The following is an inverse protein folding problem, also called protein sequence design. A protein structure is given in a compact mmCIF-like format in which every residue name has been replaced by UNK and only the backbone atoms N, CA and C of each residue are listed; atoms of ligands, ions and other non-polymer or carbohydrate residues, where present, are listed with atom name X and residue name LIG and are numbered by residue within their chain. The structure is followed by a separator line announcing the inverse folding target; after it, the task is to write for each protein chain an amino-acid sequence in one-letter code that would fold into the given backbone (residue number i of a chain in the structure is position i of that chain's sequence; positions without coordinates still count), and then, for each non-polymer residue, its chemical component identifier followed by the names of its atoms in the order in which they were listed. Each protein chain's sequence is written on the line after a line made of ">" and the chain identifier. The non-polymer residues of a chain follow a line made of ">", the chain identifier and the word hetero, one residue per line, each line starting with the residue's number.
data_IF_725726058201
#
_entry.id   IF_725726058201
#
_cell.length_a   1.000
_cell.length_b   1.000
_cell.length_c   1.000
_cell.angle_alpha   90.00
_cell.angle_beta   90.00
_cell.angle_gamma   90.00
#
_symmetry.space_group_name_H-M   'P 1'
#
loop_
_entity.id
_entity.type
_entity.pdbx_description
1 polymer ?
#
# COMPACT_ATOMS: atom_id res chain seq x y z
N UNK A 1 12.01 8.41 -9.03
CA UNK A 1 12.86 7.60 -8.16
C UNK A 1 13.30 7.51 -6.57
N UNK A 2 12.77 6.46 -5.93
CA UNK A 2 13.30 6.93 -4.29
C UNK A 2 14.72 7.50 -4.21
N UNK A 3 15.49 8.01 -3.66
CA UNK A 3 16.55 7.96 -3.83
C UNK A 3 17.45 7.24 -3.00
N UNK A 4 16.13 6.62 -1.69
CA UNK A 4 16.40 5.68 -0.89
C UNK A 4 15.53 4.33 -0.53
N UNK A 5 15.68 2.85 -0.23
CA UNK A 5 14.90 1.81 -0.44
C UNK A 5 13.86 2.44 0.68
N UNK A 6 14.12 2.69 2.08
CA UNK A 6 13.76 2.87 3.56
C UNK A 6 13.82 4.51 3.86
N UNK A 7 12.62 5.08 4.05
CA UNK A 7 12.10 6.33 4.93
C UNK A 7 12.56 6.40 6.53
N UNK A 8 12.81 7.36 6.75
CA UNK A 8 13.23 7.76 8.26
C UNK A 8 12.50 7.06 9.02
N UNK A 9 11.09 7.18 8.94
CA UNK A 9 10.20 6.32 10.16
C UNK A 9 10.40 4.92 10.08
N UNK A 10 10.88 4.28 8.70
CA UNK A 10 11.09 2.74 9.17
C UNK A 10 12.43 2.70 9.63
N UNK A 11 13.42 3.44 9.32
CA UNK A 11 14.63 3.54 9.56
C UNK A 11 14.24 3.14 11.45
N UNK A 12 14.12 4.27 12.03
CA UNK A 12 13.74 4.19 13.36
C UNK A 12 12.79 3.19 14.12
N UNK A 13 12.02 2.54 13.03
CA UNK A 13 10.76 1.59 13.57
C UNK A 13 11.56 0.62 13.83
N UNK A 14 12.51 0.35 12.67
CA UNK A 14 13.40 -0.86 12.84
C UNK A 14 14.38 -0.98 14.24
N UNK A 15 14.87 0.40 14.27
CA UNK A 15 15.84 0.13 15.30
C UNK A 15 15.57 0.47 17.03
N UNK A 16 14.17 0.82 16.65
CA UNK A 16 13.88 0.58 18.21
C UNK A 16 12.84 -1.03 18.69
N UNK A 17 12.67 -1.40 17.56
CA UNK A 17 12.34 -2.51 17.66
C UNK A 17 13.36 -3.93 17.96
N UNK A 18 14.56 -3.38 17.48
CA UNK A 18 16.30 -3.86 17.71
C UNK A 18 16.46 -4.27 19.37
N UNK A 19 16.19 -2.36 19.51
CA UNK A 19 16.12 -2.39 21.35
C UNK A 19 15.38 -2.97 22.02
N UNK A 20 14.13 -2.91 21.77
CA UNK A 20 13.02 -3.81 22.66
C UNK A 20 13.60 -5.73 22.56
N UNK A 21 13.99 -5.78 21.44
CA UNK A 21 14.37 -7.80 21.26
C UNK A 21 15.64 -8.32 21.42
N UNK A 22 16.74 -7.34 21.83
CA UNK A 22 17.96 -7.72 21.93
C UNK A 22 18.30 -7.26 23.35
N UNK A 23 19.16 -8.10 23.84
CA UNK A 23 19.95 -8.05 25.38
C UNK A 23 20.95 -7.50 24.80
N UNK A 24 21.86 -6.87 26.05
CA UNK A 24 23.52 -6.02 25.88
C UNK A 24 24.28 -6.35 25.08
N UNK A 25 24.47 -7.99 25.31
CA UNK A 25 25.60 -8.24 24.26
C UNK A 25 25.35 -8.86 23.08
N UNK A 26 23.48 -8.96 22.87
CA UNK A 26 23.36 -9.43 21.30
C UNK A 26 23.47 -7.72 20.43
N UNK A 27 23.11 -6.59 21.30
CA UNK A 27 23.18 -5.61 20.53
C UNK A 27 24.50 -4.89 20.09
N UNK A 28 25.68 -4.95 21.40
CA UNK A 28 26.95 -5.08 21.36
C UNK A 28 27.83 -6.09 19.64
N UNK A 29 26.74 -6.96 19.65
CA UNK A 29 27.07 -8.00 18.46
C UNK A 29 26.70 -7.26 17.46
N UNK A 30 25.33 -6.73 16.95
CA UNK A 30 24.51 -6.24 16.57
C UNK A 30 25.67 -4.72 15.78
N UNK A 31 26.15 -3.87 16.44
CA UNK A 31 26.68 -3.06 16.43
C UNK A 31 28.19 -3.61 15.45
N UNK A 32 29.11 -4.44 16.36
CA UNK A 32 29.94 -5.21 15.10
C UNK A 32 29.42 -5.23 13.92
N UNK A 33 28.39 -6.15 13.76
CA UNK A 33 27.88 -6.80 12.53
C UNK A 33 27.96 -5.27 11.61
N UNK A 34 27.64 -4.50 11.82
CA UNK A 34 27.50 -3.40 11.21
C UNK A 34 28.67 -2.07 11.27
N UNK A 35 29.72 -2.56 11.44
CA UNK A 35 30.98 -2.08 11.50
C UNK A 35 30.67 -0.86 12.72
N UNK A 36 30.10 -0.71 13.47
CA UNK A 36 29.81 0.88 14.76
C UNK A 36 29.78 0.32 15.99
N UNK A 37 31.13 -0.41 16.20
CA UNK A 37 31.51 -0.93 17.23
C UNK A 37 32.26 0.17 17.88
N UNK A 38 33.31 1.19 17.29
CA UNK A 38 33.88 2.54 17.93
C UNK A 38 32.89 3.38 17.94
N UNK A 39 31.56 3.23 17.52
CA UNK A 39 30.75 4.17 17.72
C UNK A 39 29.52 4.04 18.37
N UNK A 40 29.29 2.87 19.12
CA UNK A 40 28.53 2.16 19.82
C UNK A 40 28.75 1.24 20.78
N UNK A 41 29.28 2.34 22.07
CA UNK A 41 29.66 1.94 23.27
C UNK A 41 29.88 0.47 24.04
N UNK A 42 30.51 -0.34 23.62
CA UNK A 42 29.97 -1.86 24.16
C UNK A 42 29.80 -2.08 25.72
N UNK A 43 29.44 -3.02 26.26
CA UNK A 43 28.93 -3.70 27.81
C UNK A 43 27.84 -3.00 28.24
N UNK A 44 28.27 -2.46 29.26
CA UNK A 44 26.84 -1.87 30.54
C UNK A 44 26.90 -0.59 30.53
N UNK A 45 28.49 0.27 29.58
CA UNK A 45 28.44 1.55 29.68
C UNK A 45 26.64 2.36 29.35
N UNK A 46 26.25 1.97 28.56
CA UNK A 46 25.24 2.46 28.10
C UNK A 46 23.91 1.68 27.93
N UNK A 47 22.48 1.88 28.49
CA UNK A 47 21.79 1.19 28.36
C UNK A 47 21.19 0.80 26.64
N UNK A 48 20.49 -0.53 26.62
CA UNK A 48 19.94 -0.84 25.29
C UNK A 48 19.30 0.35 24.46
N UNK A 49 17.98 0.66 24.98
CA UNK A 49 17.81 2.09 24.78
C UNK A 49 18.75 3.42 24.18
N UNK A 50 19.78 3.13 24.84
CA UNK A 50 20.70 4.77 24.61
C UNK A 50 21.24 4.12 23.50
N UNK A 51 21.54 2.78 23.05
CA UNK A 51 22.56 2.66 22.00
C UNK A 51 21.48 2.66 21.27
N UNK A 52 20.36 2.25 21.22
CA UNK A 52 19.25 2.15 19.76
C UNK A 52 19.10 3.37 19.41
N UNK A 53 19.17 4.70 20.37
CA UNK A 53 19.09 6.34 20.16
C UNK A 53 20.17 6.68 19.05
N UNK A 54 21.19 5.76 19.92
CA UNK A 54 22.47 6.30 18.81
C UNK A 54 22.91 5.52 17.39
N UNK A 55 21.97 4.43 17.38
CA UNK A 55 21.74 3.55 16.34
C UNK A 55 21.24 4.60 14.98
N UNK A 56 20.07 4.52 15.56
CA UNK A 56 18.93 5.40 14.88
C UNK A 56 19.74 6.61 14.15
N UNK A 57 20.26 7.68 14.68
CA UNK A 57 21.01 8.32 14.36
C UNK A 57 21.78 8.37 13.55
N UNK A 58 22.87 7.23 13.98
CA UNK A 58 23.88 7.16 13.07
C UNK A 58 23.64 6.58 11.60
N UNK A 59 22.20 5.57 11.67
CA UNK A 59 21.51 4.62 10.14
C UNK A 59 20.93 6.09 9.47
N UNK A 60 20.14 7.10 10.26
CA UNK A 60 19.85 8.33 9.46
C UNK A 60 20.38 9.14 8.49
N UNK A 61 21.43 9.30 9.46
CA UNK A 61 22.64 10.52 8.47
C UNK A 61 23.63 9.74 7.84
N UNK A 62 23.78 8.24 7.58
CA UNK A 62 24.56 7.51 6.66
C UNK A 62 23.74 6.27 5.95
N UNK A 63 22.59 6.80 6.11
CA UNK A 63 22.03 5.90 5.25
C UNK A 63 22.31 5.01 4.07
N UNK A 64 22.87 5.37 3.32
CA UNK A 64 23.48 4.97 2.00
C UNK A 64 24.82 4.36 1.80
N UNK A 65 25.70 4.81 3.24
CA UNK A 65 27.08 4.02 3.32
C UNK A 65 26.94 2.47 3.06
N UNK A 66 27.95 2.13 2.29
CA UNK A 66 27.88 0.66 1.65
C UNK A 66 28.28 -0.38 3.08
N UNK A 67 27.78 -1.37 3.41
CA UNK A 67 28.19 -1.98 4.47
C UNK A 67 28.64 -3.72 3.93
N UNK A 68 29.77 -4.32 4.09
CA UNK A 68 29.53 -5.63 3.92
C UNK A 68 28.99 -6.79 4.54
N UNK A 69 27.82 -7.17 4.65
CA UNK A 69 26.95 -8.10 4.86
C UNK A 69 27.71 -9.48 4.80
N UNK A 70 26.95 -10.69 5.13
CA UNK A 70 27.49 -11.91 4.84
C UNK A 70 26.43 -12.47 3.66
N UNK A 71 25.67 -11.27 3.26
CA UNK A 71 24.75 -11.31 1.85
C UNK A 71 25.19 -10.68 0.65
N UNK A 72 26.04 -10.21 1.27
CA UNK A 72 26.87 -9.21 -0.10
C UNK A 72 26.79 -7.36 0.57
N UNK A 73 27.49 -6.79 -0.06
CA UNK A 73 27.67 -5.14 0.07
C UNK A 73 26.09 -4.46 0.17
N UNK A 74 25.20 -3.94 0.89
CA UNK A 74 24.13 -3.31 1.00
C UNK A 74 24.22 -1.90 1.73
N UNK A 75 23.32 -0.83 1.74
CA UNK A 75 22.97 -0.03 2.09
C UNK A 75 23.28 0.36 3.95
N UNK A 76 23.70 0.66 4.56
CA UNK A 76 23.96 0.81 6.32
C UNK A 76 22.16 0.81 6.51
N UNK A 77 21.66 1.37 5.89
CA UNK A 77 19.70 1.55 6.34
C UNK A 77 19.12 0.44 6.27
N UNK A 78 19.69 -0.81 5.44
CA UNK A 78 19.08 -1.56 4.65
C UNK A 78 19.78 -2.59 5.46
N UNK A 79 20.83 -2.75 6.12
CA UNK A 79 21.53 -3.57 6.88
C UNK A 79 20.67 -3.67 8.14
N UNK A 80 20.46 -2.32 8.65
CA UNK A 80 19.66 -2.43 10.19
C UNK A 80 18.42 -2.86 9.93
N UNK A 81 17.92 -2.70 8.58
CA UNK A 81 16.49 -3.06 8.48
C UNK A 81 16.28 -4.47 8.28
N UNK A 82 17.43 -5.13 7.67
CA UNK A 82 17.65 -6.74 7.90
C UNK A 82 17.45 -7.28 8.49
N UNK A 83 18.73 -6.65 9.52
CA UNK A 83 18.65 -7.26 11.46
C UNK A 83 17.06 -6.73 12.01
N UNK A 84 16.24 -5.84 11.91
CA UNK A 84 15.11 -6.04 12.61
C UNK A 84 14.17 -6.80 11.87
N UNK A 85 14.31 -7.23 10.78
CA UNK A 85 13.44 -8.45 9.69
C UNK A 85 13.93 -9.51 10.52
N UNK A 86 15.10 -10.14 10.68
CA UNK A 86 15.07 -11.07 11.05
C UNK A 86 14.72 -11.65 12.84
N UNK A 87 14.58 -10.79 13.34
CA UNK A 87 13.81 -10.80 14.52
C UNK A 87 12.51 -10.62 15.16
N UNK A 88 11.47 -10.72 13.63
CA UNK A 88 10.27 -10.44 13.38
C UNK A 88 9.59 -11.57 14.12
N UNK A 89 8.22 -11.96 14.14
CA UNK A 89 7.94 -13.59 14.36
C UNK A 89 6.22 -13.35 13.55
N UNK A 90 5.82 -14.50 13.25
CA UNK A 90 4.44 -14.62 12.50
C UNK A 90 3.03 -14.23 13.29
N UNK A 91 3.34 -14.86 14.85
CA UNK A 91 2.23 -14.48 15.31
C UNK A 91 2.73 -13.58 16.71
N UNK A 92 1.56 -12.96 17.50
CA UNK A 92 1.61 -11.77 18.77
C UNK A 92 2.81 -10.94 18.58
N UNK A 93 2.84 -9.94 17.83
CA UNK A 93 3.91 -8.79 17.57
C UNK A 93 3.71 -8.04 18.49
N UNK A 94 4.53 -7.75 19.10
CA UNK A 94 4.39 -6.25 20.26
C UNK A 94 4.55 -5.13 18.99
N UNK A 95 4.11 -4.56 19.66
CA UNK A 95 3.82 -2.85 19.51
C UNK A 95 4.90 -2.04 18.38
N UNK A 96 6.04 -2.16 18.90
CA UNK A 96 7.19 -1.94 17.89
C UNK A 96 7.35 -2.80 16.94
N UNK A 97 7.49 -4.23 16.48
CA UNK A 97 7.03 -4.90 15.45
C UNK A 97 6.10 -4.53 14.76
N UNK A 98 5.02 -4.17 14.90
CA UNK A 98 3.62 -3.41 14.07
C UNK A 98 3.88 -2.43 13.73
N UNK A 99 4.71 -1.32 14.62
CA UNK A 99 5.41 -0.41 13.86
C UNK A 99 5.95 -0.33 12.81
N UNK A 100 7.03 -1.22 13.13
CA UNK A 100 8.22 -1.54 12.36
C UNK A 100 7.81 -2.04 10.77
N UNK A 101 6.52 -2.76 10.42
CA UNK A 101 5.80 -3.48 9.73
C UNK A 101 4.93 -2.86 8.85
N UNK A 102 4.15 -2.16 9.70
CA UNK A 102 3.35 -0.23 9.09
C UNK A 102 4.61 0.62 8.19
N UNK A 103 5.72 0.38 8.85
CA UNK A 103 7.29 1.31 7.93
C UNK A 103 7.57 0.53 6.62
N UNK A 104 7.95 -0.95 6.67
CA UNK A 104 7.54 -2.04 5.72
C UNK A 104 7.24 -1.38 4.95
N UNK A 105 5.92 -1.91 4.79
CA UNK A 105 4.24 -1.79 4.12
C UNK A 105 4.30 -0.45 3.35
N UNK A 106 4.68 1.05 3.92
CA UNK A 106 4.56 2.10 3.43
C UNK A 106 6.18 2.18 2.77
N UNK A 107 6.78 1.78 2.88
CA UNK A 107 8.21 1.80 1.75
C UNK A 107 8.01 1.00 0.59
N UNK A 108 7.03 -0.18 0.71
CA UNK A 108 6.44 -0.91 -0.48
C UNK A 108 7.15 -2.40 -0.27
N UNK A 109 7.80 -2.94 1.24
CA UNK A 109 8.35 -4.09 1.15
C UNK A 109 7.14 -5.06 2.26
N UNK A 110 7.38 -6.00 2.44
CA UNK A 110 6.57 -7.32 3.75
C UNK A 110 7.83 -8.29 3.74
N UNK A 111 7.47 -8.24 5.00
CA UNK A 111 8.16 -9.71 5.89
C UNK A 111 6.94 -11.48 5.49
N UNK A 112 8.21 -11.86 4.72
CA UNK A 112 7.74 -13.64 4.33
C UNK A 112 8.53 -14.61 4.93
N UNK A 113 7.17 -15.11 5.50
CA UNK A 113 7.67 -16.23 6.51
C UNK A 113 7.51 -17.50 6.20
N UNK A 114 7.95 -17.76 4.61
CA UNK A 114 7.54 -19.24 3.81
C UNK A 114 7.70 -20.41 4.45
N UNK A 115 7.45 -21.36 4.39
CA UNK A 115 7.36 -22.33 5.45
C UNK A 115 8.38 -23.60 5.04
N UNK A 116 8.96 -23.50 4.93
CA UNK A 116 10.61 -24.03 4.61
C UNK A 116 12.04 -22.80 5.33
N UNK A 117 11.95 -21.78 4.93
CA UNK A 117 12.86 -20.80 6.32
C UNK A 117 12.46 -20.49 6.96
N UNK A 118 13.52 -21.16 7.74
CA UNK A 118 13.90 -20.80 9.88
C UNK A 118 13.91 -19.21 9.74
N UNK A 119 14.22 -18.77 8.86
CA UNK A 119 14.49 -17.08 8.99
C UNK A 119 13.18 -16.37 8.27
N UNK A 120 12.73 -15.02 8.56
CA UNK A 120 12.30 -13.51 7.83
C UNK A 120 12.88 -13.59 6.95
N UNK A 121 12.39 -13.13 5.71
CA UNK A 121 13.03 -12.57 4.87
C UNK A 121 12.49 -11.30 4.06
N UNK A 122 13.09 -10.24 3.96
CA UNK A 122 12.53 -9.08 3.39
C UNK A 122 12.60 -9.09 1.52
N UNK A 123 11.10 -8.53 1.52
CA UNK A 123 10.75 -8.98 0.40
C UNK A 123 10.06 -8.10 -0.19
N UNK A 124 10.30 -7.19 -1.56
CA UNK A 124 8.94 -6.00 -2.64
C UNK A 124 7.73 -6.97 -2.66
N UNK A 125 7.11 -5.60 -2.07
CA UNK A 125 5.88 -6.24 -1.77
C UNK A 125 5.59 -6.10 -3.74
N UNK A 126 5.18 -7.70 -3.78
CA UNK A 126 4.63 -7.72 -4.94
C UNK A 126 2.95 -7.21 -4.77
N UNK A 127 2.70 -6.85 -6.48
CA UNK A 127 1.27 -6.94 -6.52
C UNK A 127 0.30 -8.02 -5.75
N UNK A 128 0.46 -9.25 -5.58
CA UNK A 128 -0.45 -9.92 -5.10
C UNK A 128 0.43 -9.52 -3.15
N UNK A 129 0.62 -9.04 -2.87
CA UNK A 129 1.07 -8.47 -1.55
C UNK A 129 1.12 -7.20 -1.17
N UNK A 130 0.52 -6.40 -2.31
CA UNK A 130 -0.46 -5.34 -2.27
C UNK A 130 -1.81 -6.01 -1.72
N UNK A 131 -1.99 -5.51 -0.17
CA UNK A 131 -3.47 -6.29 0.49
C UNK A 131 -4.62 -6.48 -0.56
N UNK A 132 -4.91 -7.04 -1.18
CA UNK A 132 -6.00 -7.37 -2.08
C UNK A 132 -7.47 -8.09 -1.43
N UNK A 133 -6.94 -9.01 -0.80
CA UNK A 133 -7.74 -9.30 0.37
C UNK A 133 -8.75 -8.23 1.42
N UNK A 134 -7.34 -7.17 1.93
CA UNK A 134 -7.77 -6.26 2.93
C UNK A 134 -8.05 -5.22 2.49
N UNK A 135 -7.67 -4.50 1.04
CA UNK A 135 -8.32 -3.68 -0.08
C UNK A 135 -9.52 -4.30 -0.18
N UNK A 136 -9.86 -5.09 -1.09
CA UNK A 136 -11.22 -5.88 -0.97
C UNK A 136 -12.05 -5.40 -0.30
N UNK A 137 -12.09 -6.14 1.08
CA UNK A 137 -12.56 -6.02 2.67
C UNK A 137 -13.10 -4.54 2.40
N UNK A 138 -11.83 -3.54 2.78
CA UNK A 138 -11.98 -2.25 2.64
C UNK A 138 -13.22 -1.58 2.32
N UNK A 139 -12.66 -2.08 1.00
CA UNK A 139 -13.97 -1.66 -0.18
C UNK A 139 -15.25 -1.49 0.20
N UNK A 140 -15.33 -3.54 0.53
CA UNK A 140 -16.79 -3.73 0.81
C UNK A 140 -17.37 -3.08 1.94
N UNK A 141 -16.65 -3.06 2.70
CA UNK A 141 -17.31 -2.47 4.11
C UNK A 141 -17.20 -1.09 4.07
N UNK A 142 -16.58 -0.08 3.06
CA UNK A 142 -16.83 1.37 3.21
C UNK A 142 -18.14 1.38 1.90
N UNK A 143 -18.55 0.84 1.10
CA UNK A 143 -19.62 0.32 0.30
C UNK A 143 -20.76 -0.08 1.06
N UNK A 144 -20.20 -0.89 2.09
CA UNK A 144 -22.22 -0.78 2.93
C UNK A 144 -21.93 0.14 3.64
N UNK A 145 -21.01 0.33 4.47
CA UNK A 145 -21.29 1.91 5.80
C UNK A 145 -21.72 2.85 4.99
N UNK A 146 -21.54 3.14 3.50
CA UNK A 146 -22.24 4.10 3.17
C UNK A 146 -23.68 4.03 1.83
N UNK A 147 -24.11 2.18 1.89
CA UNK A 147 -25.33 1.99 1.67
C UNK A 147 -24.96 2.14 -0.11
N UNK A 148 -23.84 2.32 -0.89
CA UNK A 148 -23.42 1.90 -2.08
C UNK A 148 -23.84 0.68 -2.82
N UNK A 149 -25.22 0.03 -2.88
CA UNK A 149 -25.66 -1.19 -2.62
C UNK A 149 -25.79 -2.17 -4.47
N UNK A 150 -25.42 -0.49 -4.67
CA UNK A 150 -26.18 -0.91 -6.87
C UNK A 150 -24.30 -1.36 -6.88
N UNK A 151 -22.92 -0.49 -6.89
CA UNK A 151 -21.49 -0.32 -6.90
C UNK A 151 -21.45 -1.93 -6.14
N UNK A 152 -21.91 -2.18 -4.74
CA UNK A 152 -21.03 -3.24 -4.15
C UNK A 152 -21.58 -4.08 -5.04
N UNK A 153 -22.83 -4.34 -5.86
CA UNK A 153 -22.96 -5.91 -6.66
C UNK A 153 -22.32 -6.01 -7.42
N UNK A 154 -21.74 -4.96 -8.17
CA UNK A 154 -21.71 -4.63 -9.75
C UNK A 154 -19.51 -5.18 -9.07
N UNK A 155 -19.21 -5.08 -8.04
CA UNK A 155 -17.81 -5.48 -7.28
C UNK A 155 -18.03 -6.78 -6.95
N UNK A 156 -18.50 -7.73 -6.57
CA UNK A 156 -18.99 -8.76 -6.44
C UNK A 156 -19.09 -9.52 -7.64
N UNK A 157 -20.12 -9.06 -8.45
CA UNK A 157 -20.14 -9.31 -10.16
C UNK A 157 -18.93 -9.61 -10.54
N UNK A 158 -17.88 -8.88 -10.49
CA UNK A 158 -16.39 -8.29 -11.05
C UNK A 158 -15.46 -9.89 -10.62
N UNK A 159 -15.74 -10.12 -9.19
CA UNK A 159 -14.73 -10.79 -8.25
C UNK A 159 -14.92 -12.20 -8.52
N UNK A 160 -16.35 -12.13 -8.41
CA UNK A 160 -17.04 -13.80 -9.21
C UNK A 160 -16.60 -14.23 -10.65
N UNK A 161 -16.83 -12.91 -11.49
CA UNK A 161 -16.46 -13.63 -12.81
C UNK A 161 -14.83 -13.50 -13.05
N UNK A 162 -14.11 -13.06 -12.82
CA UNK A 162 -12.62 -13.10 -12.76
C UNK A 162 -12.22 -14.34 -11.97
N UNK A 163 -13.02 -14.58 -10.90
CA UNK A 163 -12.29 -15.87 -10.53
C UNK A 163 -12.61 -17.02 -11.01
N UNK A 164 -14.21 -17.08 -12.14
CA UNK A 164 -14.32 -18.17 -12.94
C UNK A 164 -13.64 -18.37 -14.24
N UNK A 165 -12.66 -17.12 -14.54
CA UNK A 165 -12.11 -17.00 -15.97
C UNK A 165 -12.64 -16.24 -16.85
N UNK A 166 -14.22 -15.22 -16.50
CA UNK A 166 -14.95 -14.85 -17.05
C UNK A 166 -14.42 -13.63 -17.34
N UNK A 167 -13.39 -13.29 -18.24
CA UNK A 167 -12.39 -12.07 -18.22
C UNK A 167 -13.11 -10.91 -18.57
N UNK A 168 -13.90 -10.97 -19.63
CA UNK A 168 -14.60 -9.92 -20.40
C UNK A 168 -15.95 -9.61 -20.12
N UNK A 169 -16.74 -10.57 -18.59
CA UNK A 169 -17.38 -10.30 -17.40
C UNK A 169 -17.00 -9.26 -16.67
N UNK A 170 -16.16 -9.83 -16.17
CA UNK A 170 -14.64 -9.23 -15.11
C UNK A 170 -14.95 -7.71 -15.29
N UNK A 171 -14.48 -7.61 -16.82
CA UNK A 171 -14.01 -6.20 -17.25
C UNK A 171 -14.49 -5.05 -17.29
N UNK A 172 -16.59 -5.98 -17.94
CA UNK A 172 -17.09 -5.40 -17.97
C UNK A 172 -17.99 -4.72 -16.58
N UNK A 173 -18.07 -5.73 -15.43
CA UNK A 173 -18.48 -5.37 -14.09
C UNK A 173 -17.43 -4.37 -13.47
N UNK A 174 -16.09 -4.41 -13.68
CA UNK A 174 -15.34 -3.49 -13.17
C UNK A 174 -15.47 -1.71 -13.77
N UNK A 175 -15.61 -2.02 -14.77
CA UNK A 175 -16.39 -0.86 -15.25
C UNK A 175 -17.97 0.05 -14.89
N UNK A 176 -18.28 -0.84 -14.41
CA UNK A 176 -20.01 -0.57 -14.28
C UNK A 176 -19.92 -0.33 -12.92
N UNK A 177 -19.06 -0.88 -11.62
CA UNK A 177 -18.51 -0.55 -10.67
C UNK A 177 -17.87 1.01 -10.26
N UNK A 178 -17.44 1.12 -11.42
CA UNK A 178 -16.48 2.43 -11.07
C UNK A 178 -17.44 3.64 -11.50
N UNK A 179 -18.20 3.47 -12.43
CA UNK A 179 -18.98 4.40 -13.05
C UNK A 179 -20.30 4.39 -12.33
N UNK A 180 -20.68 3.83 -11.21
CA UNK A 180 -21.66 3.36 -10.28
C UNK A 180 -21.12 4.01 -8.92
N UNK A 181 -19.72 3.88 -8.37
CA UNK A 181 -19.31 4.81 -7.72
C UNK A 181 -19.11 6.07 -7.39
N UNK A 182 -18.43 6.77 -8.17
CA UNK A 182 -18.92 8.00 -8.89
C UNK A 182 -20.52 8.66 -8.88
N UNK A 183 -21.31 8.05 -9.32
CA UNK A 183 -22.99 8.71 -9.15
C UNK A 183 -22.91 8.30 -7.42
N UNK A 184 -22.99 7.55 -6.83
CA UNK A 184 -23.20 7.55 -5.65
C UNK A 184 -22.80 8.50 -4.66
N UNK A 185 -21.52 8.58 -4.84
CA UNK A 185 -21.17 9.50 -4.05
C UNK A 185 -21.22 10.88 -4.35
N UNK A 186 -21.99 10.84 -5.61
CA UNK A 186 -21.92 12.57 -6.14
C UNK A 186 -23.53 12.78 -5.54
N UNK A 187 -24.47 11.58 -5.22
CA UNK A 187 -25.53 10.97 -4.61
C UNK A 187 -25.68 11.52 -3.57
N UNK A 188 -24.99 11.33 -2.49
CA UNK A 188 -24.35 10.81 -1.14
C UNK A 188 -23.84 12.58 -0.60
N UNK A 189 -23.15 13.24 -1.10
CA UNK A 189 -22.17 14.81 -1.54
C UNK A 189 -23.60 15.67 -1.31
N UNK A 190 -24.89 15.02 -2.12
CA UNK A 190 -25.75 16.15 -2.52
C UNK A 190 -26.93 15.94 -3.34
N UNK A 191 -28.00 14.77 -2.63
CA UNK A 191 -28.84 14.23 -3.42
C UNK A 191 -29.72 15.06 -4.49
N UNK A 192 -29.96 16.69 -4.40
CA UNK A 192 -30.69 17.29 -4.99
C UNK A 192 -30.07 17.62 -5.94
N UNK A 193 -28.35 17.95 -5.97
CA UNK A 193 -28.36 18.57 -6.85
C UNK A 193 -27.92 17.19 -8.12
N UNK A 194 -27.64 16.04 -7.32
CA UNK A 194 -27.24 14.99 -8.18
C UNK A 194 -28.44 14.67 -9.11
N UNK A 195 -29.24 14.78 -8.45
CA UNK A 195 -30.61 14.75 -9.34
C UNK A 195 -30.95 15.09 -10.36
N UNK A 196 -30.34 16.49 -10.62
CA UNK A 196 -30.70 17.35 -11.56
C UNK A 196 -29.85 17.46 -12.65
N UNK A 197 -28.77 16.69 -12.75
CA UNK A 197 -27.47 15.65 -13.53
C UNK A 197 -27.93 14.91 -14.33
N UNK A 198 -28.06 15.30 -15.46
CA UNK A 198 -28.59 14.46 -16.53
C UNK A 198 -27.60 12.99 -17.09
N UNK A 199 -26.12 13.28 -16.71
CA UNK A 199 -25.26 12.31 -17.16
C UNK A 199 -24.51 11.95 -15.92
N UNK A 200 -23.67 10.77 -15.95
CA UNK A 200 -22.55 10.28 -14.96
C UNK A 200 -21.54 11.54 -15.24
N UNK A 201 -21.02 11.52 -16.51
CA UNK A 201 -20.22 12.78 -17.17
C UNK A 201 -20.41 14.09 -16.07
N UNK A 202 -21.55 14.36 -16.18
CA UNK A 202 -22.10 15.90 -15.13
C UNK A 202 -21.75 15.72 -13.72
N UNK A 203 -21.94 14.66 -13.41
CA UNK A 203 -21.98 14.36 -11.95
C UNK A 203 -20.41 14.12 -11.60
N UNK A 204 -19.33 13.85 -12.68
CA UNK A 204 -17.50 13.60 -12.48
C UNK A 204 -17.33 15.45 -12.46
N UNK A 205 -18.05 16.10 -13.34
CA UNK A 205 -17.39 17.77 -13.64
C UNK A 205 -18.10 18.22 -11.97
N UNK A 206 -19.25 18.32 -11.84
CA UNK A 206 -19.51 18.48 -10.26
C UNK A 206 -18.67 18.08 -9.16
N UNK A 207 -18.51 17.25 -9.17
CA UNK A 207 -17.81 16.71 -7.94
C UNK A 207 -16.32 17.09 -8.19
N UNK A 208 -15.90 17.56 -9.42
CA UNK A 208 -14.05 17.92 -9.49
C UNK A 208 -14.55 19.82 -9.41
N UNK A 209 -16.06 20.16 -9.47
CA UNK A 209 -16.44 21.74 -8.64
C UNK A 209 -16.05 21.57 -7.51
N UNK A 210 -16.71 20.58 -6.79
CA UNK A 210 -17.08 20.79 -5.17
C UNK A 210 -15.22 20.84 -4.32
N UNK A 211 -14.42 20.40 -5.19
CA UNK A 211 -13.29 20.07 -4.95
C UNK A 211 -12.88 18.61 -4.00
N UNK A 212 -13.98 17.78 -4.22
CA UNK A 212 -13.93 16.43 -4.64
C UNK A 212 -12.81 15.96 -5.29
N UNK A 213 -13.24 15.61 -6.94
CA UNK A 213 -12.41 15.42 -8.08
C UNK A 213 -10.78 16.52 -7.91
N UNK A 214 -9.87 16.32 -8.14
CA UNK A 214 -9.05 17.23 -7.76
C UNK A 214 -8.46 17.27 -9.40
N UNK A 215 -8.62 18.84 -10.06
CA UNK A 215 -7.92 19.13 -10.85
C UNK A 215 -6.43 19.06 -10.91
N UNK A 216 -5.84 19.61 -9.35
CA UNK A 216 -4.42 19.45 -9.97
C UNK A 216 -3.85 18.57 -10.18
N UNK A 217 -4.50 17.10 -9.00
CA UNK A 217 -3.73 15.72 -9.25
C UNK A 217 -4.21 15.01 -10.96
N UNK A 218 -4.85 16.13 -11.47
CA UNK A 218 -5.41 15.73 -12.68
C UNK A 218 -6.18 14.34 -12.33
N UNK A 219 -7.07 14.19 -11.77
CA UNK A 219 -8.35 13.41 -11.54
C UNK A 219 -9.12 13.64 -12.27
N UNK A 220 -9.92 15.03 -12.52
CA UNK A 220 -10.76 15.36 -13.17
C UNK A 220 -10.49 16.49 -14.08
N UNK A 221 -10.39 16.86 -15.17
CA UNK A 221 -10.41 18.20 -16.25
C UNK A 221 -11.36 17.79 -17.74
N UNK A 222 -11.98 18.77 -18.07
CA UNK A 222 -12.98 19.06 -19.14
C UNK A 222 -12.15 18.91 -20.40
N UNK A 223 -11.02 18.54 -20.42
CA UNK A 223 -10.69 18.28 -21.58
C UNK A 223 -10.43 17.07 -22.07
N UNK A 224 -10.82 16.29 -21.23
CA UNK A 224 -10.78 14.65 -21.47
C UNK A 224 -9.43 13.96 -21.28
N UNK A 225 -8.42 14.28 -20.84
CA UNK A 225 -6.83 13.95 -20.43
C UNK A 225 -6.85 13.54 -19.12
N UNK A 226 -8.40 13.88 -18.40
CA UNK A 226 -7.54 13.18 -16.95
C UNK A 226 -7.30 11.57 -16.78
N UNK A 227 -6.82 11.30 -15.54
CA UNK A 227 -6.67 9.97 -14.48
C UNK A 227 -7.94 9.25 -15.26
N UNK A 228 -9.46 9.52 -14.81
CA UNK A 228 -10.73 8.81 -15.06
C UNK A 228 -10.92 8.46 -16.67
N UNK A 229 -11.16 9.33 -17.38
CA UNK A 229 -11.25 9.53 -18.31
C UNK A 229 -10.15 8.15 -19.30
N UNK A 230 -8.75 8.41 -19.01
CA UNK A 230 -8.28 7.62 -19.28
C UNK A 230 -8.47 6.21 -18.58
N UNK A 231 -9.26 5.83 -17.33
CA UNK A 231 -8.99 4.78 -16.87
C UNK A 231 -10.06 4.18 -17.42
N UNK A 232 -11.41 4.99 -17.73
CA UNK A 232 -12.65 4.36 -18.15
C UNK A 232 -12.29 3.73 -19.85
N UNK A 233 -10.97 4.31 -20.31
CA UNK A 233 -11.07 4.17 -21.96
C UNK A 233 -10.72 2.85 -21.73
N UNK A 234 -9.12 2.42 -20.73
CA UNK A 234 -8.86 1.90 -20.78
C UNK A 234 -9.42 0.63 -20.17
N UNK A 235 -10.74 0.73 -19.28
CA UNK A 235 -11.99 -0.12 -18.65
C UNK A 235 -12.69 -0.77 -19.91
N UNK A 236 -12.44 0.13 -21.06
CA UNK A 236 -13.80 0.03 -22.23
C UNK A 236 -12.95 -1.01 -23.41
N UNK A 237 -11.55 -0.97 -23.54
CA UNK A 237 -10.74 -1.69 -24.35
C UNK A 237 -11.42 -3.07 -24.38
N UNK A 238 -11.26 -3.94 -25.27
CA UNK A 238 -11.52 -5.59 -25.15
C UNK A 238 -12.34 -5.89 -24.17
N UNK A 239 -14.08 -5.03 -24.52
CA UNK A 239 -15.16 -5.12 -23.45
C UNK A 239 -15.88 -6.60 -23.98
N UNK A 240 -16.91 -6.71 -23.57
CA UNK A 240 -17.53 -8.02 -23.88
C UNK A 240 -18.07 -9.00 -24.79
N UNK A 241 -16.81 -8.58 -25.88
CA UNK A 241 -16.03 -9.30 -27.38
C UNK A 241 -15.68 -10.65 -26.33
N UNK A 242 -16.29 -11.68 -26.88
CA UNK A 242 -15.46 -12.94 -26.55
C UNK A 242 -13.85 -12.78 -27.24
N UNK A 243 -12.69 -13.25 -26.56
CA UNK A 243 -11.47 -13.66 -27.02
C UNK A 243 -10.41 -12.27 -27.40
N UNK A 244 -10.80 -11.20 -26.56
CA UNK A 244 -10.13 -10.20 -26.33
C UNK A 244 -9.11 -9.82 -25.12
N UNK A 245 -10.12 -10.48 -24.14
CA UNK A 245 -9.42 -10.46 -22.75
C UNK A 245 -8.59 -11.61 -22.34
N UNK A 246 -7.51 -11.10 -21.71
CA UNK A 246 -7.02 -12.75 -21.03
C UNK A 246 -6.61 -12.09 -19.54
N UNK A 247 -6.20 -13.21 -18.78
CA UNK A 247 -6.12 -12.89 -17.43
C UNK A 247 -5.30 -11.86 -16.43
N UNK A 248 -4.25 -11.97 -17.92
CA UNK A 248 -3.28 -10.22 -16.92
C UNK A 248 -3.96 -8.84 -16.85
N UNK A 249 -4.52 -8.96 -18.05
CA UNK A 249 -5.34 -7.78 -18.46
C UNK A 249 -6.27 -7.65 -17.50
N UNK A 250 -7.07 -8.77 -16.77
CA UNK A 250 -8.45 -8.50 -16.55
C UNK A 250 -8.11 -8.65 -14.96
N UNK A 251 -6.81 -9.16 -14.40
CA UNK A 251 -6.26 -8.77 -13.13
C UNK A 251 -5.89 -7.75 -13.19
N UNK A 252 -5.04 -7.03 -13.82
CA UNK A 252 -4.28 -5.28 -13.84
C UNK A 252 -5.60 -4.63 -13.78
N UNK A 253 -7.11 -4.89 -14.55
CA UNK A 253 -7.83 -4.03 -14.67
C UNK A 253 -8.99 -3.69 -13.17
N UNK A 254 -9.32 -4.64 -12.74
CA UNK A 254 -9.86 -5.44 -11.33
C UNK A 254 -8.83 -5.04 -10.31
N UNK A 255 -7.74 -4.64 -9.75
CA UNK A 255 -6.93 -4.35 -8.93
C UNK A 255 -6.76 -2.43 -9.12
N UNK A 256 -6.67 -2.12 -10.72
CA UNK A 256 -6.56 -0.92 -10.39
C UNK A 256 -8.56 -0.04 -10.07
N UNK A 257 -9.01 -1.11 -10.32
CA UNK A 257 -10.89 -1.04 -9.89
C UNK A 257 -10.88 -0.59 -8.59
N UNK A 258 -10.09 -1.53 -7.76
CA UNK A 258 -10.06 -1.67 -5.97
C UNK A 258 -9.36 -0.41 -5.74
N UNK A 259 -8.47 -0.35 -6.28
CA UNK A 259 -7.39 0.59 -5.73
C UNK A 259 -7.79 1.69 -5.90
N UNK A 260 -8.83 2.36 -7.37
CA UNK A 260 -9.14 3.86 -7.36
C UNK A 260 -10.49 3.97 -6.17
N UNK A 261 -11.52 2.91 -6.19
CA UNK A 261 -12.40 2.82 -5.51
C UNK A 261 -12.03 3.03 -4.08
N UNK A 262 -11.49 2.22 -3.68
CA UNK A 262 -10.63 2.66 -2.31
C UNK A 262 -9.91 3.93 -1.88
N UNK A 263 -9.33 4.40 -2.80
CA UNK A 263 -9.21 5.90 -2.89
C UNK A 263 -10.11 6.50 -2.84
N UNK A 264 -11.23 6.65 -3.59
CA UNK A 264 -12.69 7.31 -3.64
C UNK A 264 -13.22 7.51 -2.72
N UNK A 265 -13.68 6.03 -1.80
CA UNK A 265 -14.19 5.80 -0.81
C UNK A 265 -13.66 6.42 0.60
N UNK A 266 -12.48 6.32 1.06
CA UNK A 266 -11.61 6.36 1.71
C UNK A 266 -11.23 7.43 1.84
N UNK A 267 -11.35 8.97 0.27
CA UNK A 267 -11.55 10.46 0.60
C UNK A 267 -12.75 10.83 0.76
N UNK A 268 -14.56 9.91 0.76
CA UNK A 268 -15.59 10.48 1.43
C UNK A 268 -15.49 10.03 2.67
N UNK A 269 -15.23 9.02 3.30
CA UNK A 269 -15.20 8.78 4.76
C UNK A 269 -14.16 9.89 5.25
N UNK A 270 -13.22 9.92 4.85
CA UNK A 270 -12.12 11.38 6.06
C UNK A 270 -13.07 12.87 5.30
N UNK A 271 -14.01 13.05 4.91
CA UNK A 271 -14.67 14.38 4.72
C UNK A 271 -13.56 15.21 4.08
N UNK A 272 -12.58 14.37 2.96
CA UNK A 272 -12.10 15.11 2.01
C UNK A 272 -12.07 15.31 0.76
#
# INVERSE_FOLDING_TARGET
>A
MKAHPFTRPTIVAAVEFLGQMLTQAKFDQLAVRLGLDDEIPQGTAKSVTAKSALLARIVNQRATQIVSTLDGPVTLAEAAVREGVGMTVPQYAKAEQERFLRGLALDGYVVSWDGDARTPLLRAALPGEVDLPAADDEVHQLLKQFGFNVPLGHLDQAIDAHTRGDWAAANSQIRTFLEGLLSDIASHIDPQKSAELASSENRRAWLAERGFLSSSRNEWTNDGKNYLNGLFKMLHTDGSHPGLSDEDHSTFRLHLGLITGRTLLRRLNNGR
#
